data_IF_299741791906
#
_entry.id   IF_299741791906
#
_cell.length_a   1.000
_cell.length_b   1.000
_cell.length_c   1.000
_cell.angle_alpha   90.00
_cell.angle_beta   90.00
_cell.angle_gamma   90.00
#
_symmetry.space_group_name_H-M   'P 1'
#
loop_
_entity.id
_entity.type
_entity.pdbx_description
1 polymer ?
#
# COMPACT_ATOMS: atom_id res chain seq x y z
N UNK A 1 -13.06 -13.41 10.72
CA UNK A 1 -12.32 -14.07 10.47
C UNK A 1 -11.67 -14.37 8.95
N UNK A 2 -10.79 -12.91 8.69
CA UNK A 2 -10.73 -12.41 7.15
C UNK A 2 -8.95 -12.92 7.26
N UNK A 3 -9.22 -13.62 5.96
CA UNK A 3 -7.94 -14.16 5.29
C UNK A 3 -6.40 -13.79 5.41
N UNK A 4 -5.94 -14.75 5.45
CA UNK A 4 -4.10 -14.87 4.98
C UNK A 4 -4.08 -14.16 4.07
N UNK A 5 -3.50 -12.78 4.05
CA UNK A 5 -2.89 -11.94 2.72
C UNK A 5 -1.44 -11.75 2.64
N UNK A 6 -1.15 -12.84 1.81
CA UNK A 6 0.24 -13.04 1.62
C UNK A 6 1.82 -12.63 2.38
N UNK A 7 2.49 -14.27 3.22
CA UNK A 7 3.43 -13.46 3.64
C UNK A 7 4.25 -12.17 3.24
N UNK A 8 4.21 -11.08 3.88
CA UNK A 8 4.78 -10.06 3.72
C UNK A 8 6.33 -10.32 3.22
N UNK A 9 6.35 -9.80 2.71
CA UNK A 9 8.47 -9.93 2.68
C UNK A 9 8.82 -8.44 3.44
N UNK A 10 8.43 -7.88 3.82
CA UNK A 10 9.01 -6.72 4.77
C UNK A 10 9.67 -7.05 5.96
N UNK A 11 10.42 -6.95 6.38
CA UNK A 11 10.79 -6.86 7.71
C UNK A 11 10.34 -6.00 8.98
N UNK A 12 10.19 -4.71 7.99
CA UNK A 12 9.76 -3.37 8.39
C UNK A 12 7.98 -3.50 8.86
N UNK A 13 7.05 -4.77 8.07
CA UNK A 13 5.97 -4.63 8.76
C UNK A 13 5.46 -4.60 9.98
N UNK A 14 6.57 -5.43 11.02
CA UNK A 14 6.08 -5.80 12.61
C UNK A 14 6.18 -3.90 12.70
N UNK A 15 7.06 -3.34 12.93
CA UNK A 15 7.71 -2.29 13.44
C UNK A 15 6.89 -1.78 13.02
N UNK A 16 5.91 -1.32 11.37
CA UNK A 16 5.36 -0.32 10.86
C UNK A 16 3.62 -0.85 11.76
N UNK A 17 3.58 -1.65 12.07
CA UNK A 17 2.58 -1.97 12.74
C UNK A 17 2.36 -1.73 14.49
N UNK A 18 3.33 -1.65 14.62
CA UNK A 18 3.76 -1.10 16.11
C UNK A 18 4.25 0.54 15.87
N UNK A 19 4.29 1.00 15.00
CA UNK A 19 4.42 2.85 15.12
C UNK A 19 3.07 3.20 15.81
N UNK A 20 3.50 4.13 16.28
CA UNK A 20 2.38 5.49 17.04
C UNK A 20 1.82 5.95 15.81
N UNK A 21 2.71 6.76 14.95
CA UNK A 21 1.66 7.43 13.54
C UNK A 21 2.57 6.68 12.47
N UNK A 22 1.73 5.79 11.97
CA UNK A 22 1.93 5.27 10.79
C UNK A 22 2.83 6.28 9.55
N UNK A 23 2.22 7.29 9.54
CA UNK A 23 2.08 8.31 8.51
C UNK A 23 4.02 8.81 8.29
N UNK A 24 4.24 9.10 9.52
CA UNK A 24 5.33 9.41 9.76
C UNK A 24 6.95 8.57 9.73
N UNK A 25 6.05 7.25 9.97
CA UNK A 25 7.23 6.04 9.88
C UNK A 25 7.47 5.88 8.37
N UNK A 26 6.34 5.96 7.56
CA UNK A 26 6.68 5.71 6.14
C UNK A 26 7.16 7.21 5.92
N UNK A 27 6.91 7.86 5.84
CA UNK A 27 8.01 8.97 5.64
C UNK A 27 9.35 8.99 6.17
N UNK A 28 9.79 8.53 6.87
CA UNK A 28 11.21 8.35 7.43
C UNK A 28 12.09 7.23 6.84
N UNK A 29 10.97 6.00 6.92
CA UNK A 29 11.67 5.04 6.25
C UNK A 29 11.23 4.89 4.58
N UNK A 30 10.52 5.12 4.10
CA UNK A 30 9.86 5.02 2.65
C UNK A 30 9.88 6.03 2.12
N UNK A 31 10.62 7.06 1.70
CA UNK A 31 10.27 8.58 0.85
C UNK A 31 9.04 8.00 -0.15
N UNK A 32 8.10 8.87 0.26
CA UNK A 32 7.30 8.74 -0.69
C UNK A 32 7.29 9.54 -1.82
N UNK A 33 8.02 10.45 -1.93
CA UNK A 33 8.48 10.93 -3.77
C UNK A 33 9.58 10.47 -4.38
N UNK A 34 10.33 10.06 -3.65
CA UNK A 34 11.68 9.11 -3.90
C UNK A 34 10.85 7.89 -4.59
N UNK A 35 9.73 7.07 -3.88
CA UNK A 35 9.60 6.15 -4.34
C UNK A 35 8.97 5.56 -5.90
N UNK A 36 7.91 6.89 -5.83
CA UNK A 36 7.21 7.18 -7.06
C UNK A 36 7.94 7.13 -8.44
N UNK A 37 9.29 7.72 -8.49
CA UNK A 37 10.00 7.46 -9.18
C UNK A 37 11.19 6.49 -9.30
N UNK A 38 11.51 5.65 -8.62
CA UNK A 38 11.89 4.41 -8.49
C UNK A 38 10.79 3.15 -8.43
N UNK A 39 9.39 3.26 -8.65
CA UNK A 39 8.01 2.60 -9.35
C UNK A 39 8.74 1.32 -10.09
N UNK A 40 9.15 2.25 -11.14
CA UNK A 40 9.22 1.11 -12.63
C UNK A 40 10.45 0.37 -12.15
N UNK A 41 11.69 0.61 -11.21
CA UNK A 41 12.65 -0.06 -11.03
C UNK A 41 12.43 -1.20 -9.74
N UNK A 42 11.48 -1.12 -9.69
CA UNK A 42 11.16 -2.17 -8.04
C UNK A 42 11.35 -3.40 -8.55
N UNK A 43 12.33 -4.41 -8.23
CA UNK A 43 11.96 -5.78 -8.22
C UNK A 43 10.60 -6.46 -7.60
N UNK A 44 10.04 -7.61 -8.37
CA UNK A 44 9.48 -8.10 -7.79
C UNK A 44 8.86 -8.29 -6.33
N UNK A 45 10.30 -8.54 -5.48
CA UNK A 45 10.20 -8.82 -4.25
C UNK A 45 9.69 -7.49 -3.52
N UNK A 46 10.65 -6.33 -4.22
CA UNK A 46 10.20 -4.60 -3.37
C UNK A 46 9.06 -4.45 -3.71
N UNK A 47 8.55 -4.87 -5.04
CA UNK A 47 6.68 -4.45 -5.42
C UNK A 47 6.21 -4.49 -4.07
N UNK A 48 6.13 -6.15 -4.12
CA UNK A 48 5.55 -6.69 -2.98
C UNK A 48 5.41 -6.09 -1.57
N UNK A 49 6.76 -5.92 -0.95
CA UNK A 49 6.89 -5.03 -0.38
C UNK A 49 6.15 -3.88 0.35
N UNK A 50 6.30 -3.17 -1.15
CA UNK A 50 5.83 -2.21 -0.92
C UNK A 50 4.54 -1.98 -0.98
N UNK A 51 3.41 -2.65 -1.24
CA UNK A 51 2.49 -2.87 -1.71
C UNK A 51 1.82 -3.34 -0.07
N UNK A 52 2.37 -4.12 0.64
CA UNK A 52 2.22 -4.59 1.67
C UNK A 52 2.47 -3.91 2.55
N UNK A 53 3.24 -2.78 2.71
CA UNK A 53 3.53 -1.89 3.78
C UNK A 53 1.88 -0.57 3.67
N UNK A 54 2.14 -0.04 2.47
CA UNK A 54 0.98 0.77 2.21
C UNK A 54 -0.57 0.29 2.55
N UNK A 55 -0.64 -0.80 1.99
CA UNK A 55 -1.80 -1.71 2.61
C UNK A 55 -2.24 -1.76 4.15
N UNK A 56 -0.72 -1.99 4.82
CA UNK A 56 -1.02 -1.99 6.53
C UNK A 56 -1.40 -0.28 6.72
N UNK A 57 -0.56 0.39 6.54
CA UNK A 57 -1.00 2.34 6.42
C UNK A 57 -2.17 2.09 5.90
N UNK A 58 -2.72 2.29 4.98
CA UNK A 58 -4.50 2.46 4.21
C UNK A 58 -5.15 1.85 5.39
N UNK A 59 -5.16 0.95 6.26
CA UNK A 59 -5.99 -0.36 6.94
C UNK A 59 -6.12 0.74 8.74
N UNK A 60 -4.77 1.63 8.91
CA UNK A 60 -5.11 2.24 9.54
C UNK A 60 -5.17 3.38 9.95
N UNK A 61 -4.63 4.08 8.67
CA UNK A 61 -5.46 5.48 8.34
C UNK A 61 -7.33 5.19 8.29
N UNK A 62 -7.36 4.20 7.76
CA UNK A 62 -9.20 3.62 7.41
C UNK A 62 -9.71 3.75 8.72
N UNK A 63 -9.06 3.06 9.79
CA UNK A 63 -9.77 2.90 11.16
C UNK A 63 -10.02 4.36 11.71
N UNK A 64 -9.03 5.05 11.76
CA UNK A 64 -9.14 6.25 12.03
C UNK A 64 -9.01 6.78 14.13
N UNK A 65 -7.53 5.02 13.92
CA UNK A 65 -7.39 5.43 15.24
C UNK A 65 -6.75 6.35 15.59
N UNK A 66 -6.02 7.66 15.12
CA UNK A 66 -5.58 8.75 14.85
C UNK A 66 -5.86 9.79 14.15
N UNK A 67 -5.90 10.90 14.33
CA UNK A 67 -6.43 12.08 13.55
C UNK A 67 -4.66 12.60 12.57
N UNK A 68 -4.78 12.04 11.27
CA UNK A 68 -3.86 12.36 10.45
C UNK A 68 -4.32 13.52 9.30
N UNK A 69 -3.40 14.62 8.92
CA UNK A 69 -3.27 15.43 8.17
C UNK A 69 -3.64 14.93 6.72
N UNK A 70 -4.86 15.93 5.79
CA UNK A 70 -5.42 15.17 4.81
C UNK A 70 -4.86 15.02 3.87
N UNK A 71 -4.13 16.19 4.03
CA UNK A 71 -2.88 16.16 3.06
C UNK A 71 -1.54 15.08 2.35
N UNK A 72 -1.32 14.50 3.80
CA UNK A 72 -0.32 13.16 4.15
C UNK A 72 -1.82 11.97 3.76
N UNK A 73 -2.37 11.78 4.25
CA UNK A 73 -3.68 11.03 3.83
C UNK A 73 -3.61 10.79 2.44
N UNK A 74 -3.72 11.86 1.16
CA UNK A 74 -3.82 11.87 -0.12
C UNK A 74 -3.05 11.75 -0.49
N UNK A 75 -1.68 11.95 -0.16
CA UNK A 75 -0.75 11.61 -0.77
C UNK A 75 -0.48 9.74 -0.53
N UNK A 76 -0.46 9.52 0.63
CA UNK A 76 -0.61 7.60 0.52
C UNK A 76 -1.21 7.18 -0.28
N UNK A 77 -2.48 7.61 -0.56
CA UNK A 77 -3.55 7.14 -1.25
C UNK A 77 -3.06 7.13 -3.07
N UNK A 78 -2.71 7.81 -3.08
CA UNK A 78 -1.68 8.09 -4.54
C UNK A 78 -1.01 7.16 -4.45
N UNK A 79 0.40 6.93 -3.97
CA UNK A 79 1.35 5.88 -3.86
C UNK A 79 0.55 4.87 -4.04
N UNK A 80 -0.24 4.31 -2.67
CA UNK A 80 -0.93 3.21 -2.90
C UNK A 80 -1.73 3.08 -3.98
N UNK A 81 -2.37 3.61 -4.76
CA UNK A 81 -3.10 3.05 -5.49
C UNK A 81 -1.98 2.98 -7.15
N UNK A 82 -0.76 3.44 -7.27
CA UNK A 82 0.31 3.30 -8.12
C UNK A 82 1.08 2.26 -7.99
N UNK A 83 1.15 1.90 -6.68
CA UNK A 83 1.99 0.53 -6.40
C UNK A 83 0.93 -0.91 -6.65
N UNK A 84 -0.22 -0.69 -6.18
CA UNK A 84 -1.55 -1.77 -6.09
C UNK A 84 -1.72 -1.87 -7.38
N UNK A 85 -1.52 -0.95 -8.64
CA UNK A 85 -1.91 -1.24 -10.48
C UNK A 85 -0.93 -2.20 -10.73
N UNK A 86 0.40 -1.49 -10.35
CA UNK A 86 1.59 -2.05 -11.01
C UNK A 86 2.03 -3.77 -10.12
N UNK A 87 1.43 -3.69 -8.37
CA UNK A 87 1.70 -5.36 -8.28
C UNK A 87 0.76 -5.87 -9.12
N UNK A 88 -0.62 -5.76 -9.25
CA UNK A 88 -2.24 -6.24 -9.82
C UNK A 88 -1.23 -6.50 -11.14
N UNK A 89 -0.75 -5.87 -11.74
CA UNK A 89 -0.57 -6.08 -13.45
C UNK A 89 0.62 -6.95 -13.34
N UNK A 90 1.46 -7.03 -12.37
CA UNK A 90 2.55 -7.88 -12.37
C UNK A 90 2.25 -9.61 -11.97
N UNK A 91 1.12 -9.64 -10.89
CA UNK A 91 0.68 -10.76 -10.32
C UNK A 91 -0.61 -11.14 -11.57
N UNK A 92 -0.98 -10.38 -12.35
CA UNK A 92 -2.12 -10.87 -13.53
C UNK A 92 -1.50 -11.60 -14.66
N UNK A 93 -0.37 -11.14 -14.93
CA UNK A 93 0.48 -11.58 -15.82
C UNK A 93 1.31 -12.83 -15.86
N UNK A 94 1.10 -13.18 -13.75
CA UNK A 94 1.92 -14.08 -13.28
C UNK A 94 1.31 -15.50 -13.54
N UNK A 95 -0.39 -15.39 -12.83
CA UNK A 95 -1.31 -16.07 -12.21
C UNK A 95 -2.65 -16.20 -12.68
N UNK A 96 -2.66 -15.42 -13.48
CA UNK A 96 -4.43 -15.28 -13.98
C UNK A 96 -5.58 -14.68 -12.88
N UNK A 97 -4.96 -14.59 -11.26
CA UNK A 97 -6.03 -14.45 -10.71
C UNK A 97 -6.56 -12.66 -10.20
N UNK A 98 -6.19 -12.03 -11.20
CA UNK A 98 -6.36 -10.41 -11.79
C UNK A 98 -7.68 -9.90 -10.83
N UNK A 99 -8.80 -11.16 -10.88
CA UNK A 99 -9.82 -10.47 -10.54
C UNK A 99 -10.76 -9.97 -9.04
N UNK A 100 -10.18 -10.47 -7.99
CA UNK A 100 -10.59 -10.46 -6.61
C UNK A 100 -9.64 -8.76 -6.33
N UNK A 101 -8.19 -8.71 -6.73
CA UNK A 101 -7.63 -7.35 -7.31
C UNK A 101 -8.28 -6.30 -7.01
N UNK A 102 -8.65 -6.54 -8.71
CA UNK A 102 -9.06 -5.45 -9.07
C UNK A 102 -10.16 -4.84 -8.84
N UNK A 103 -11.13 -5.76 -8.23
CA UNK A 103 -12.49 -5.25 -7.51
C UNK A 103 -11.55 -4.50 -6.01
N UNK A 104 -11.27 -4.65 -5.71
CA UNK A 104 -10.53 -4.21 -4.17
C UNK A 104 -9.98 -2.71 -4.82
N UNK A 105 -9.17 -2.78 -5.44
CA UNK A 105 -8.69 -1.21 -6.51
C UNK A 105 -9.89 -0.61 -6.81
N UNK A 106 -10.82 -0.94 -7.36
CA UNK A 106 -12.02 -0.59 -8.04
C UNK A 106 -12.85 0.31 -6.87
N UNK A 107 -12.69 -0.33 -5.12
CA UNK A 107 -13.49 -0.02 -4.82
C UNK A 107 -12.79 1.20 -3.60
N UNK A 108 -11.26 0.87 -4.13
CA UNK A 108 -11.01 2.24 -3.45
C UNK A 108 -10.84 3.43 -3.83
N UNK A 109 -10.54 3.48 -5.13
CA UNK A 109 -10.95 4.52 -6.17
C UNK A 109 -12.10 5.24 -5.88
N UNK A 110 -12.93 3.95 -5.62
CA UNK A 110 -14.70 4.82 -5.46
C UNK A 110 -14.92 5.79 -4.59
N UNK A 111 -14.58 5.40 -3.58
CA UNK A 111 -14.27 5.48 -2.21
C UNK A 111 -13.87 7.56 -1.52
N UNK A 112 -12.23 7.64 -2.98
CA UNK A 112 -11.91 8.72 -3.14
C UNK A 112 -12.54 9.69 -3.92
N UNK A 113 -13.16 9.49 -5.01
CA UNK A 113 -14.02 10.05 -5.75
C UNK A 113 -15.38 10.51 -5.60
N UNK A 114 -15.75 10.28 -4.67
CA UNK A 114 -17.19 10.34 -4.36
C UNK A 114 -17.71 10.76 -2.82
#
# INVERSE_FOLDING_TARGET
>A
MEEELYDCPCLMKKDMENAENILAFLCENYSLEGFMEQLDQLSSRDLKCAYCLLEVARQKVEKKDILYDIVEVEKLMIVYSAVAEKYILAETISEGVGGKLKNKLKKLLQRYHG
#
